data_IF_933432984764
#
_entry.id   IF_933432984764
#
_cell.length_a   1.000
_cell.length_b   1.000
_cell.length_c   1.000
_cell.angle_alpha   90.00
_cell.angle_beta   90.00
_cell.angle_gamma   90.00
#
_symmetry.space_group_name_H-M   'P 1'
#
loop_
_entity.id
_entity.type
_entity.pdbx_description
1 polymer ?
#
# COMPACT_ATOMS: atom_id res chain seq x y z
N UNK A 1 -22.57 -15.65 -38.87
CA UNK A 1 -21.92 -14.31 -38.58
C UNK A 1 -20.66 -14.21 -38.13
N UNK A 2 -19.43 -14.31 -38.71
CA UNK A 2 -18.15 -13.67 -38.54
C UNK A 2 -17.64 -12.58 -38.22
N UNK A 3 -17.26 -12.24 -36.69
CA UNK A 3 -16.11 -11.06 -37.07
C UNK A 3 -15.00 -11.28 -36.53
N UNK A 4 -13.85 -11.53 -37.25
CA UNK A 4 -12.64 -11.65 -37.01
C UNK A 4 -12.05 -10.32 -36.51
N UNK A 5 -10.89 -10.60 -35.80
CA UNK A 5 -10.07 -9.34 -35.90
C UNK A 5 -8.61 -9.48 -34.93
N UNK A 6 -7.75 -10.73 -35.24
CA UNK A 6 -6.14 -10.91 -34.67
C UNK A 6 -5.19 -9.75 -35.23
N UNK A 7 -5.12 -9.12 -34.03
CA UNK A 7 -4.02 -7.97 -34.19
C UNK A 7 -2.54 -8.73 -34.61
N UNK A 8 -2.09 -8.78 -35.89
CA UNK A 8 -0.87 -8.97 -35.97
C UNK A 8 -0.20 -7.87 -35.78
N UNK A 9 0.69 -7.52 -35.39
CA UNK A 9 2.36 -6.54 -35.47
C UNK A 9 3.25 -7.11 -35.88
N UNK A 10 3.67 -7.05 -36.77
CA UNK A 10 4.91 -7.49 -37.44
C UNK A 10 6.08 -6.74 -37.65
N UNK A 11 7.19 -7.62 -37.45
CA UNK A 11 8.48 -7.29 -38.04
C UNK A 11 9.52 -6.43 -37.47
N UNK A 12 10.21 -6.95 -36.80
CA UNK A 12 11.49 -6.38 -36.22
C UNK A 12 12.60 -5.68 -37.68
N UNK A 13 13.54 -4.57 -37.33
CA UNK A 13 14.27 -5.03 -37.92
C UNK A 13 16.16 -4.78 -37.41
N UNK A 14 16.66 -5.69 -37.14
CA UNK A 14 17.86 -6.03 -36.93
C UNK A 14 19.01 -5.09 -37.60
N UNK A 15 19.80 -3.63 -37.06
CA UNK A 15 20.73 -3.08 -37.51
C UNK A 15 22.02 -3.05 -36.57
N UNK A 16 23.04 -2.99 -36.56
CA UNK A 16 24.42 -3.85 -36.57
C UNK A 16 25.53 -2.82 -35.26
N UNK A 17 25.87 -3.41 -34.62
CA UNK A 17 27.38 -3.14 -33.71
C UNK A 17 28.11 -1.77 -34.12
N UNK A 18 28.58 -1.02 -33.75
CA UNK A 18 30.55 -0.62 -33.28
C UNK A 18 30.94 -0.99 -31.72
N UNK A 19 31.85 -1.78 -32.08
CA UNK A 19 33.01 -2.17 -31.43
C UNK A 19 33.65 -0.79 -30.90
N UNK A 20 33.62 -0.52 -29.62
CA UNK A 20 34.46 0.57 -29.00
C UNK A 20 35.29 0.31 -27.86
N UNK A 21 35.79 -0.34 -27.52
CA UNK A 21 36.64 -0.96 -26.48
C UNK A 21 36.92 -0.05 -25.55
N UNK A 22 36.78 0.19 -23.84
CA UNK A 22 37.60 0.45 -22.97
C UNK A 22 37.59 -0.88 -21.94
N UNK A 23 38.49 -1.37 -21.82
CA UNK A 23 38.28 -2.31 -20.78
C UNK A 23 38.71 -1.57 -19.35
N UNK A 24 37.33 -2.10 -18.89
CA UNK A 24 37.13 -1.82 -17.36
C UNK A 24 37.97 -2.57 -16.19
N UNK A 25 38.75 -2.44 -15.30
CA UNK A 25 38.89 -3.55 -14.12
C UNK A 25 37.81 -3.66 -14.17
N UNK A 26 38.20 -4.91 -13.68
CA UNK A 26 37.47 -6.22 -13.24
C UNK A 26 38.09 -6.06 -11.76
N UNK A 27 37.34 -5.30 -10.72
CA UNK A 27 37.51 -4.61 -9.52
C UNK A 27 36.51 -4.75 -8.70
N UNK A 28 35.45 -5.53 -7.70
CA UNK A 28 34.76 -5.27 -7.12
C UNK A 28 33.17 -5.53 -7.17
N UNK A 29 33.13 -6.83 -8.08
CA UNK A 29 31.87 -7.45 -8.20
C UNK A 29 30.61 -7.28 -7.00
N UNK A 30 30.87 -7.44 -5.48
CA UNK A 30 30.60 -6.95 -4.53
C UNK A 30 29.83 -5.91 -3.51
N UNK A 31 30.63 -4.56 -4.00
CA UNK A 31 30.17 -3.73 -3.74
C UNK A 31 28.80 -2.70 -4.43
N UNK A 32 28.83 -3.01 -5.71
CA UNK A 32 28.02 -2.55 -6.28
C UNK A 32 26.26 -2.96 -5.89
N UNK A 33 26.43 -4.10 -5.70
CA UNK A 33 24.68 -5.09 -5.41
C UNK A 33 24.70 -4.12 -3.89
N UNK A 34 25.81 -4.16 -3.29
CA UNK A 34 26.05 -3.81 -1.48
C UNK A 34 25.47 -2.30 -1.42
N UNK A 35 26.22 -1.43 -2.46
CA UNK A 35 25.80 -0.16 -2.42
C UNK A 35 24.51 -0.01 -2.92
N UNK A 36 23.43 -0.59 -3.72
CA UNK A 36 22.92 -0.96 -4.40
C UNK A 36 21.41 -1.22 -3.09
N UNK A 37 21.56 -1.83 -2.56
CA UNK A 37 20.94 -2.40 -1.25
C UNK A 37 20.87 -1.45 -0.33
N UNK A 38 22.06 -0.45 0.26
CA UNK A 38 22.43 0.45 0.86
C UNK A 38 21.17 1.31 0.75
N UNK A 39 20.95 1.73 -0.24
CA UNK A 39 20.27 3.43 -1.16
C UNK A 39 18.87 2.50 -0.94
N UNK A 40 18.47 1.25 -1.49
CA UNK A 40 16.85 0.79 -1.11
C UNK A 40 16.67 0.64 0.82
N UNK A 41 17.43 0.34 1.13
CA UNK A 41 17.00 0.78 2.63
C UNK A 41 17.18 1.57 3.76
N UNK A 42 17.43 3.30 2.91
CA UNK A 42 17.55 4.47 3.43
C UNK A 42 15.85 4.90 3.12
N UNK A 43 15.50 4.45 2.17
CA UNK A 43 14.02 4.61 1.48
C UNK A 43 12.34 3.57 2.33
N UNK A 44 12.91 3.34 3.20
CA UNK A 44 12.23 2.01 3.49
C UNK A 44 11.95 2.26 4.87
N UNK A 45 10.94 3.09 5.65
CA UNK A 45 9.25 2.95 5.14
C UNK A 45 9.22 3.95 6.56
N UNK A 46 7.88 4.42 6.47
CA UNK A 46 7.35 4.80 7.44
C UNK A 46 6.59 3.64 7.98
N UNK A 47 7.09 3.69 9.40
CA UNK A 47 6.72 2.78 10.59
C UNK A 47 5.18 3.39 10.43
N UNK A 48 3.83 2.75 10.06
CA UNK A 48 2.80 3.57 11.03
C UNK A 48 2.66 2.86 12.14
N UNK A 49 2.63 3.05 12.82
CA UNK A 49 2.22 2.01 14.24
C UNK A 49 1.23 1.89 14.77
N UNK A 50 0.51 1.38 13.78
CA UNK A 50 -0.90 0.20 14.29
C UNK A 50 -0.52 -0.33 14.96
N UNK A 51 -1.21 0.23 16.44
CA UNK A 51 -1.36 -0.36 17.71
C UNK A 51 -2.18 -1.95 17.38
N UNK A 52 -1.99 -2.57 18.30
CA UNK A 52 -2.19 -3.79 18.44
C UNK A 52 -4.13 -3.78 17.78
N UNK A 53 -4.23 -4.09 16.19
CA UNK A 53 -5.66 -4.68 15.20
C UNK A 53 -6.27 -6.17 16.08
N UNK A 54 -7.20 -5.59 17.58
CA UNK A 54 -7.38 -6.68 17.99
C UNK A 54 -8.35 -7.06 16.72
N UNK A 55 -8.32 -8.33 16.55
CA UNK A 55 -8.24 -8.86 15.41
C UNK A 55 -9.56 -9.54 14.97
N UNK A 56 -10.29 -8.33 15.26
CA UNK A 56 -12.32 -8.89 15.24
C UNK A 56 -13.22 -7.28 15.17
N UNK A 57 -12.99 -6.71 15.97
CA UNK A 57 -13.58 -5.42 16.54
C UNK A 57 -13.69 -4.32 15.82
N UNK A 58 -13.90 -4.28 14.58
CA UNK A 58 -14.29 -3.33 13.75
C UNK A 58 -15.16 -2.01 14.56
N UNK A 59 -14.42 -0.79 14.16
CA UNK A 59 -14.90 0.59 15.25
C UNK A 59 -16.30 0.45 14.55
N UNK A 60 -17.36 1.43 15.39
CA UNK A 60 -18.67 1.15 15.31
C UNK A 60 -18.92 2.73 15.03
N UNK A 61 -19.66 3.28 13.84
CA UNK A 61 -20.20 4.47 13.98
C UNK A 61 -21.71 4.59 14.46
N UNK A 62 -22.57 5.19 15.35
CA UNK A 62 -23.63 5.66 15.33
C UNK A 62 -24.84 5.91 14.17
N UNK A 63 -25.65 6.08 14.19
CA UNK A 63 -26.44 6.52 13.32
C UNK A 63 -26.83 7.73 13.62
N UNK A 64 -26.45 8.41 14.72
CA UNK A 64 -26.30 10.14 15.77
C UNK A 64 -24.97 10.10 15.02
N UNK A 65 -23.58 9.79 14.47
CA UNK A 65 -22.32 9.98 13.61
C UNK A 65 -21.45 9.92 14.62
N UNK A 66 -21.41 9.13 16.04
CA UNK A 66 -20.26 8.84 16.51
C UNK A 66 -20.02 7.80 16.69
N UNK A 67 -18.25 7.79 16.64
CA UNK A 67 -17.46 6.62 16.40
C UNK A 67 -17.23 6.09 17.79
N UNK A 68 -17.21 4.83 17.97
CA UNK A 68 -17.05 4.21 18.63
C UNK A 68 -15.98 2.95 18.79
N UNK A 69 -14.64 3.13 19.21
CA UNK A 69 -13.79 1.96 19.11
C UNK A 69 -14.03 0.75 20.39
N UNK A 70 -13.49 -0.10 19.92
CA UNK A 70 -13.46 -1.01 20.65
C UNK A 70 -12.99 -1.26 22.25
N UNK A 71 -13.63 -1.55 22.84
CA UNK A 71 -13.20 -1.55 24.84
C UNK A 71 -13.69 0.09 25.05
N UNK A 72 -14.81 1.35 24.40
CA UNK A 72 -15.35 2.07 24.71
C UNK A 72 -16.53 1.60 25.19
N UNK A 73 -17.01 2.26 26.41
CA UNK A 73 -18.62 1.77 27.07
C UNK A 73 -19.67 1.70 26.42
N UNK A 74 -19.55 2.74 25.36
CA UNK A 74 -20.86 2.48 24.40
C UNK A 74 -20.68 1.23 23.18
N UNK A 75 -19.69 0.84 23.12
CA UNK A 75 -19.52 0.47 22.05
C UNK A 75 -20.92 -1.33 22.01
N UNK A 76 -20.90 -1.58 22.87
CA UNK A 76 -21.77 -2.73 23.10
C UNK A 76 -23.05 -2.65 22.91
N UNK A 77 -23.48 -1.40 23.12
CA UNK A 77 -25.37 -0.58 23.31
C UNK A 77 -25.12 -0.26 21.90
N UNK A 78 -24.57 0.25 21.17
CA UNK A 78 -24.81 0.77 19.47
C UNK A 78 -24.92 -0.57 18.70
N UNK A 79 -25.96 -0.88 19.22
CA UNK A 79 -26.64 -2.00 17.88
C UNK A 79 -26.73 -1.87 16.47
N UNK A 80 -27.42 -0.54 15.90
CA UNK A 80 -27.20 0.13 15.13
C UNK A 80 -25.90 0.88 14.40
N UNK A 81 -24.94 0.60 13.47
CA UNK A 81 -24.19 0.93 13.27
C UNK A 81 -23.14 0.85 11.99
N UNK A 82 -22.83 1.64 11.63
CA UNK A 82 -21.76 1.41 10.13
C UNK A 82 -20.53 0.92 11.25
N UNK A 83 -19.66 -0.25 10.22
CA UNK A 83 -18.67 -0.97 10.62
C UNK A 83 -17.34 -0.21 9.64
N UNK A 84 -16.51 0.33 10.43
CA UNK A 84 -14.78 0.84 9.89
C UNK A 84 -13.98 -0.24 10.75
N UNK A 85 -13.02 0.04 9.59
CA UNK A 85 -11.63 -0.81 9.66
C UNK A 85 -11.20 -0.30 10.93
N UNK A 86 -11.14 1.27 10.94
CA UNK A 86 -9.81 2.36 11.80
C UNK A 86 -10.58 3.42 12.33
N UNK A 87 -10.45 3.39 13.23
CA UNK A 87 -11.11 5.23 13.81
C UNK A 87 -10.94 5.96 13.36
N UNK A 88 -10.02 6.12 12.37
CA UNK A 88 -9.47 7.11 11.26
C UNK A 88 -10.57 7.50 10.40
N UNK A 89 -10.99 6.55 9.78
CA UNK A 89 -11.97 5.88 8.38
C UNK A 89 -13.24 6.46 8.97
N UNK A 90 -13.79 6.04 9.98
CA UNK A 90 -14.92 6.67 11.05
C UNK A 90 -14.98 8.46 10.94
N UNK A 91 -13.75 8.82 11.17
CA UNK A 91 -13.89 10.15 11.41
C UNK A 91 -13.88 10.71 9.80
N UNK A 92 -13.08 10.45 9.35
CA UNK A 92 -13.07 10.88 7.37
C UNK A 92 -14.51 10.82 6.92
N UNK A 93 -15.26 9.69 7.24
CA UNK A 93 -16.91 9.45 6.92
C UNK A 93 -17.81 10.53 7.90
N UNK A 94 -17.03 11.23 8.48
CA UNK A 94 -18.10 12.34 9.02
C UNK A 94 -18.57 12.15 10.36
N UNK A 95 -17.40 11.05 10.94
CA UNK A 95 -17.93 10.52 12.03
C UNK A 95 -17.20 12.01 13.10
N UNK A 96 -17.84 11.64 14.61
CA UNK A 96 -17.12 12.38 15.55
C UNK A 96 -17.14 11.57 17.28
N UNK A 97 -15.95 12.03 17.73
CA UNK A 97 -15.65 11.14 18.66
C UNK A 97 -16.87 11.64 20.02
N UNK A 98 -17.08 10.72 20.95
CA UNK A 98 -17.78 11.00 22.28
C UNK A 98 -17.20 12.32 22.86
N UNK A 99 -18.58 13.16 23.44
CA UNK A 99 -17.59 14.56 24.54
C UNK A 99 -17.68 13.49 25.60
N UNK A 100 -16.89 13.27 26.29
CA UNK A 100 -16.82 12.92 27.48
C UNK A 100 -17.75 13.39 28.33
#
# INVERSE_FOLDING_TARGET
>A
MAVTLGKEAKQNPILPLPWGGKAVPITGGVTMKLLLILVVLLFVTPVHAQGPARSSEVVKKSTTGICHAPGTTYYNKTKNFTPFKTLDECLKSGGRLPKR
#
